data_IF_180703578844
#
_entry.id   IF_180703578844
#
_cell.length_a   1.000
_cell.length_b   1.000
_cell.length_c   1.000
_cell.angle_alpha   90.00
_cell.angle_beta   90.00
_cell.angle_gamma   90.00
#
_symmetry.space_group_name_H-M   'P 1'
#
loop_
_entity.id
_entity.type
_entity.pdbx_description
1 polymer ?
#
# COMPACT_ATOMS: atom_id res chain seq x y z
N UNK A 1 17.65 17.77 34.90
CA UNK A 1 17.11 17.04 35.45
C UNK A 1 16.42 15.72 34.67
N UNK A 2 16.59 15.01 35.00
CA UNK A 2 15.80 13.85 33.86
C UNK A 2 15.33 13.23 34.97
N UNK A 3 14.08 13.13 35.11
CA UNK A 3 13.23 11.99 36.19
C UNK A 3 13.13 10.93 34.89
N UNK A 4 13.56 9.58 35.04
CA UNK A 4 13.10 8.32 34.86
C UNK A 4 11.74 8.07 34.84
N UNK A 5 10.98 7.46 34.53
CA UNK A 5 10.08 6.45 34.99
C UNK A 5 10.01 5.06 35.76
N UNK A 6 9.50 4.13 36.08
CA UNK A 6 9.77 2.65 36.76
C UNK A 6 10.43 1.70 35.80
N UNK A 7 10.16 2.18 34.34
CA UNK A 7 9.89 1.16 33.03
C UNK A 7 11.54 1.96 31.95
N UNK A 8 11.95 2.77 32.58
CA UNK A 8 13.67 3.47 32.12
C UNK A 8 13.47 3.82 30.68
N UNK A 9 12.17 4.86 29.64
CA UNK A 9 11.87 5.38 28.38
C UNK A 9 11.35 6.92 28.83
N UNK A 10 12.48 7.50 28.38
CA UNK A 10 12.49 9.28 27.98
C UNK A 10 11.96 9.63 27.10
N UNK A 11 10.67 10.08 27.60
CA UNK A 11 9.79 10.71 26.59
C UNK A 11 9.83 12.21 25.90
N UNK A 12 9.88 12.11 24.58
CA UNK A 12 10.80 13.24 23.84
C UNK A 12 10.44 13.52 22.60
N UNK A 13 9.19 13.58 22.05
CA UNK A 13 9.18 14.26 20.77
C UNK A 13 8.71 13.34 19.46
N UNK A 14 7.82 12.73 19.06
CA UNK A 14 7.43 12.13 18.38
C UNK A 14 7.33 10.97 17.75
N UNK A 15 6.79 9.90 18.58
CA UNK A 15 6.50 8.38 18.38
C UNK A 15 6.07 8.24 17.09
N UNK A 16 6.90 7.48 16.18
CA UNK A 16 6.30 6.65 14.60
C UNK A 16 4.99 6.34 15.24
N UNK A 17 4.43 6.80 14.80
CA UNK A 17 3.21 5.89 14.41
C UNK A 17 3.74 4.62 13.74
N UNK A 18 3.66 3.79 14.63
CA UNK A 18 3.37 1.77 14.25
C UNK A 18 2.06 2.36 13.56
N UNK A 19 2.46 2.35 11.97
CA UNK A 19 2.02 2.09 10.94
C UNK A 19 2.41 0.50 10.17
N UNK A 20 1.12 -0.84 10.87
CA UNK A 20 1.22 -1.74 10.73
C UNK A 20 2.74 -2.11 10.05
N UNK A 21 3.61 -2.68 10.44
CA UNK A 21 4.26 -3.98 10.00
C UNK A 21 3.01 -4.78 9.19
N UNK A 22 2.91 -4.33 7.50
CA UNK A 22 2.45 -5.56 6.64
C UNK A 22 3.62 -5.89 6.01
N UNK A 23 4.36 -7.15 6.45
CA UNK A 23 5.20 -7.94 5.96
C UNK A 23 4.49 -7.23 4.28
N UNK A 24 4.88 -6.87 3.54
CA UNK A 24 4.27 -6.84 1.70
C UNK A 24 4.57 -8.18 1.58
N UNK A 25 4.48 -9.09 0.96
CA UNK A 25 5.17 -9.81 -0.02
C UNK A 25 5.31 -9.01 -1.49
N UNK A 26 6.55 -8.94 -1.21
CA UNK A 26 7.24 -8.27 -2.85
C UNK A 26 6.69 -9.02 -3.91
N UNK A 27 5.17 -9.27 -4.32
CA UNK A 27 5.21 -9.87 -5.75
C UNK A 27 6.05 -9.50 -7.14
N UNK A 28 7.37 -9.92 -6.93
CA UNK A 28 8.40 -9.77 -7.56
C UNK A 28 8.18 -10.16 -9.25
N UNK A 29 7.23 -8.79 -9.71
CA UNK A 29 7.05 -9.16 -11.23
C UNK A 29 6.64 -10.57 -11.98
N UNK A 30 5.76 -11.23 -11.17
CA UNK A 30 5.11 -12.70 -11.83
C UNK A 30 3.79 -11.94 -12.21
N UNK A 31 3.80 -12.15 -13.48
CA UNK A 31 2.74 -12.00 -14.00
C UNK A 31 1.54 -11.51 -13.93
N UNK A 32 0.94 -10.29 -14.00
CA UNK A 32 -0.84 -9.91 -12.97
C UNK A 32 -1.30 -10.11 -14.11
N UNK A 33 -2.15 -11.25 -13.59
CA UNK A 33 -3.73 -11.61 -14.93
C UNK A 33 -4.07 -10.28 -15.53
N UNK A 34 -4.39 -10.75 -16.72
CA UNK A 34 -4.73 -9.70 -17.28
C UNK A 34 -6.08 -9.35 -16.81
N UNK A 35 -7.20 -10.20 -16.36
CA UNK A 35 -7.92 -9.79 -15.42
C UNK A 35 -8.05 -8.91 -14.88
N UNK A 36 -6.80 -9.13 -13.41
CA UNK A 36 -6.56 -7.89 -12.32
C UNK A 36 -5.74 -6.69 -13.26
N UNK A 37 -5.08 -6.33 -14.05
CA UNK A 37 -4.87 -5.19 -15.05
C UNK A 37 -6.05 -5.12 -15.68
N UNK A 38 -7.22 -5.56 -16.38
CA UNK A 38 -8.49 -4.72 -16.63
C UNK A 38 -9.16 -4.45 -15.86
N UNK A 39 -9.70 -5.00 -14.39
CA UNK A 39 -10.33 -4.22 -13.67
C UNK A 39 -9.78 -3.22 -12.52
N UNK A 40 -8.49 -2.70 -12.93
CA UNK A 40 -7.80 -1.91 -12.56
C UNK A 40 -7.67 -0.84 -13.40
N UNK A 41 -7.82 -0.89 -14.42
CA UNK A 41 -8.13 -0.11 -15.59
C UNK A 41 -9.45 0.48 -15.66
N UNK A 42 -9.94 -0.72 -15.53
CA UNK A 42 -11.74 -0.39 -15.41
C UNK A 42 -12.16 0.57 -14.50
N UNK A 43 -11.48 0.25 -13.34
CA UNK A 43 -11.82 0.87 -11.79
C UNK A 43 -11.37 2.65 -11.90
N UNK A 44 -10.39 2.84 -12.97
CA UNK A 44 -9.24 3.73 -12.37
C UNK A 44 -9.94 4.88 -13.52
N UNK A 45 -10.21 4.17 -14.68
CA UNK A 45 -10.39 5.27 -16.09
C UNK A 45 -11.90 5.28 -16.34
N UNK A 46 -12.48 4.05 -15.93
CA UNK A 46 -14.16 4.33 -16.11
C UNK A 46 -14.77 4.93 -14.68
N UNK A 47 -14.86 3.82 -13.50
CA UNK A 47 -15.45 4.53 -12.41
C UNK A 47 -14.49 5.81 -11.66
N UNK A 48 -13.20 6.24 -11.99
CA UNK A 48 -12.87 6.90 -11.58
C UNK A 48 -12.21 6.77 -9.95
N UNK A 49 -11.79 5.65 -10.07
CA UNK A 49 -12.07 5.31 -8.72
C UNK A 49 -9.96 5.44 -8.27
N UNK A 50 -8.89 6.44 -7.87
CA UNK A 50 -8.27 6.70 -7.77
C UNK A 50 -7.46 5.34 -6.84
N UNK A 51 -5.81 4.87 -7.55
CA UNK A 51 -5.21 3.97 -6.97
C UNK A 51 -4.65 3.53 -5.94
N UNK A 52 -5.05 5.10 -4.99
CA UNK A 52 -4.69 4.70 -3.41
C UNK A 52 -6.09 4.14 -2.83
N UNK A 53 -7.22 4.28 -3.50
CA UNK A 53 -8.31 3.65 -2.68
C UNK A 53 -8.73 1.89 -3.29
N UNK A 54 -8.06 2.09 -4.89
CA UNK A 54 -7.92 0.30 -4.55
C UNK A 54 -6.90 -0.17 -4.23
N UNK A 55 -6.26 0.11 -3.93
CA UNK A 55 -5.18 -0.45 -2.79
C UNK A 55 -5.36 -0.61 -1.54
N UNK A 56 -6.23 0.04 -1.06
CA UNK A 56 -6.62 -0.07 0.57
C UNK A 56 -8.28 -0.97 0.29
N UNK A 57 -8.85 -1.03 -0.82
CA UNK A 57 -10.07 -2.08 -1.20
C UNK A 57 -9.34 -3.65 -1.27
N UNK A 58 -8.19 -3.93 -2.28
CA UNK A 58 -7.70 -4.65 -2.12
C UNK A 58 -6.37 -5.56 -0.71
N UNK A 59 -6.16 -4.66 0.31
CA UNK A 59 -6.01 -4.49 1.30
C UNK A 59 -6.93 -5.36 2.13
N UNK A 60 -8.44 -5.24 1.79
CA UNK A 60 -9.50 -6.43 2.37
C UNK A 60 -9.32 -7.60 1.85
N UNK A 61 -9.09 -7.58 0.99
CA UNK A 61 -9.43 -9.24 -0.03
C UNK A 61 -7.45 -9.67 0.32
N UNK A 62 -6.91 -9.04 1.46
CA UNK A 62 -5.35 -9.52 1.14
C UNK A 62 -4.60 -9.66 0.41
N UNK A 63 -5.42 -8.93 -0.68
CA UNK A 63 -4.24 -8.72 -1.78
C UNK A 63 -3.49 -7.51 -1.80
N UNK A 64 -2.20 -7.30 -1.65
CA UNK A 64 -1.45 -6.00 -1.40
C UNK A 64 -1.00 -5.32 -2.52
N UNK A 65 -1.50 -5.19 -3.68
CA UNK A 65 -0.68 -4.58 -4.71
C UNK A 65 -0.63 -2.87 -4.16
N UNK A 66 0.93 -2.69 -4.35
CA UNK A 66 1.44 -1.06 -4.02
C UNK A 66 0.87 -0.38 -5.04
N UNK A 67 0.46 1.08 -4.32
CA UNK A 67 -0.23 2.00 -5.63
C UNK A 67 1.11 2.08 -6.87
N UNK A 68 2.49 2.21 -6.20
CA UNK A 68 3.47 2.52 -7.65
C UNK A 68 3.53 1.18 -8.32
N UNK A 69 3.59 -0.04 -7.85
CA UNK A 69 3.14 -1.04 -8.72
C UNK A 69 1.88 -0.99 -10.11
N UNK A 70 0.78 -1.12 -9.52
CA UNK A 70 -0.65 -0.77 -10.22
C UNK A 70 0.24 0.33 -11.32
N UNK A 71 0.41 1.89 -10.69
CA UNK A 71 0.76 2.73 -11.45
C UNK A 71 1.74 2.78 -12.73
N UNK A 72 3.00 1.93 -12.06
CA UNK A 72 3.85 1.17 -13.60
C UNK A 72 3.47 0.49 -14.45
N UNK A 73 2.34 -1.05 -14.22
CA UNK A 73 1.68 -1.38 -15.19
C UNK A 73 0.76 -0.53 -16.07
N UNK A 74 0.00 0.23 -15.73
CA UNK A 74 -0.68 1.14 -16.10
C UNK A 74 0.10 1.96 -17.21
N UNK A 75 0.96 2.61 -16.48
CA UNK A 75 2.20 2.79 -17.58
C UNK A 75 2.70 2.07 -18.67
N UNK A 76 2.94 0.81 -18.27
CA UNK A 76 3.58 -0.02 -19.45
C UNK A 76 2.32 -0.65 -20.51
N UNK A 77 0.78 -0.67 -20.01
CA UNK A 77 -0.43 -0.85 -20.82
C UNK A 77 -1.04 -0.07 -21.77
N UNK A 78 -0.26 1.53 -21.83
CA UNK A 78 -0.11 3.32 -22.26
C UNK A 78 -1.99 3.42 -21.83
N UNK A 79 -2.16 3.23 -20.67
CA UNK A 79 -3.01 4.48 -20.20
C UNK A 79 -2.22 5.46 -19.09
#
# INVERSE_FOLDING_TARGET
MVRQNRWGVKIGRRSPRQRGQYSTPKHKGGITTEALLAQIAVSKYADGLPLYRQEAIYAQDKVEPDRKLMAQWMGKLGF
#
